data_IF_829285384041
#
_entry.id   IF_829285384041
#
_cell.length_a   1.000
_cell.length_b   1.000
_cell.length_c   1.000
_cell.angle_alpha   90.00
_cell.angle_beta   90.00
_cell.angle_gamma   90.00
#
_symmetry.space_group_name_H-M   'P 1'
#
loop_
_entity.id
_entity.type
_entity.pdbx_description
1 polymer ?
#
# COMPACT_ATOMS: atom_id res chain seq x y z
N UNK A 1 25.98 -7.10 -7.31
CA UNK A 1 25.78 -5.59 -8.83
C UNK A 1 25.16 -5.10 -8.49
N UNK A 2 23.98 -5.23 -7.54
CA UNK A 2 22.61 -4.40 -7.10
C UNK A 2 22.64 -4.28 -5.72
N UNK A 3 22.35 -2.96 -5.24
CA UNK A 3 21.95 -2.74 -3.80
C UNK A 3 20.40 -2.82 -3.86
N UNK A 4 19.45 -3.39 -3.12
CA UNK A 4 18.26 -3.15 -2.58
C UNK A 4 18.15 -2.03 -1.35
N UNK A 5 17.81 -1.12 -1.33
CA UNK A 5 17.35 -0.52 0.20
C UNK A 5 15.92 -0.70 0.90
N UNK A 6 15.88 -0.84 2.33
CA UNK A 6 14.58 -0.72 2.67
C UNK A 6 14.07 0.60 2.46
N UNK A 7 12.60 0.49 2.73
CA UNK A 7 11.86 1.70 2.32
C UNK A 7 12.68 3.21 3.59
N UNK A 8 12.44 4.40 2.33
CA UNK A 8 13.31 5.20 2.65
C UNK A 8 12.38 6.58 2.31
N UNK A 9 11.31 6.07 2.34
CA UNK A 9 10.22 7.12 2.03
C UNK A 9 9.66 8.14 3.40
N UNK A 10 9.40 9.22 3.24
CA UNK A 10 9.05 10.22 4.72
C UNK A 10 7.88 9.15 4.93
N UNK A 11 7.43 8.61 6.54
CA UNK A 11 7.14 7.73 6.89
C UNK A 11 7.20 8.19 9.06
N UNK A 12 6.16 7.33 9.18
CA UNK A 12 5.85 7.68 10.81
C UNK A 12 6.76 6.74 11.49
N UNK A 13 7.19 5.78 10.38
CA UNK A 13 8.16 4.00 11.02
C UNK A 13 7.81 3.34 12.08
N UNK A 14 6.32 3.24 11.92
CA UNK A 14 5.48 2.08 12.98
C UNK A 14 5.84 0.81 12.40
N UNK A 15 6.33 0.52 11.26
CA UNK A 15 6.29 -0.63 10.69
C UNK A 15 7.57 -0.14 9.72
N UNK A 16 8.81 0.05 10.47
CA UNK A 16 10.12 0.26 9.67
C UNK A 16 10.22 0.95 8.36
N UNK A 17 9.35 1.87 8.22
CA UNK A 17 9.07 3.07 7.01
C UNK A 17 8.28 2.28 5.92
N UNK A 18 7.47 0.82 6.13
CA UNK A 18 6.56 0.21 5.38
C UNK A 18 4.80 1.08 5.60
N UNK A 19 4.97 1.35 6.35
CA UNK A 19 3.92 2.81 6.43
C UNK A 19 4.02 3.82 6.11
N UNK A 20 4.04 3.88 4.46
CA UNK A 20 4.65 5.41 3.33
C UNK A 20 3.30 6.50 3.98
N UNK A 21 4.23 7.65 4.56
CA UNK A 21 3.29 9.06 4.51
C UNK A 21 3.45 9.75 3.27
N UNK A 22 4.47 9.86 2.69
CA UNK A 22 4.95 10.91 0.90
C UNK A 22 6.02 9.60 0.51
N UNK A 23 5.39 9.29 -0.59
CA UNK A 23 6.34 8.68 -1.61
C UNK A 23 7.50 9.46 -2.23
N UNK A 24 7.02 10.53 -2.60
CA UNK A 24 7.79 11.37 -3.28
C UNK A 24 8.51 12.63 -2.73
N UNK A 25 8.71 12.13 -1.35
CA UNK A 25 10.26 12.66 -0.47
C UNK A 25 11.19 10.96 0.42
N UNK A 26 12.06 11.68 0.17
CA UNK A 26 13.31 10.76 1.48
C UNK A 26 13.16 11.48 2.67
N UNK A 27 12.96 9.97 3.79
CA UNK A 27 12.92 10.62 5.14
C UNK A 27 13.75 11.51 5.52
N UNK A 28 13.58 12.58 6.41
CA UNK A 28 14.68 13.57 6.96
C UNK A 28 16.23 12.82 7.99
N UNK A 29 15.30 11.25 8.26
CA UNK A 29 16.72 11.07 9.25
C UNK A 29 17.47 10.27 8.16
N UNK A 30 17.16 9.80 7.01
CA UNK A 30 17.90 8.98 6.00
C UNK A 30 19.04 10.22 5.01
N UNK A 31 18.42 11.12 4.73
CA UNK A 31 19.03 12.02 4.06
C UNK A 31 17.74 12.81 3.29
N UNK A 32 18.42 14.11 2.15
CA UNK A 32 18.12 14.41 1.07
C UNK A 32 17.54 13.76 0.08
N UNK A 33 16.31 14.38 -0.96
CA UNK A 33 16.44 13.77 -2.41
C UNK A 33 17.74 13.86 -3.25
N UNK A 34 18.44 15.27 -2.74
CA UNK A 34 19.91 15.35 -3.19
C UNK A 34 21.11 14.18 -2.81
N UNK A 35 20.79 13.79 -1.86
CA UNK A 35 21.89 12.57 -1.39
C UNK A 35 21.74 11.24 -1.92
N UNK A 36 20.00 10.90 -2.39
CA UNK A 36 19.70 9.76 -3.00
C UNK A 36 20.07 10.08 -4.35
N UNK A 37 20.21 10.88 -5.36
CA UNK A 37 20.39 11.40 -6.79
C UNK A 37 22.06 11.07 -6.32
N UNK A 38 22.78 11.35 -5.83
CA UNK A 38 24.46 11.43 -5.75
C UNK A 38 24.50 9.74 -5.01
N UNK A 39 23.85 9.08 -4.19
CA UNK A 39 23.89 7.37 -4.35
C UNK A 39 23.42 6.85 -5.76
N UNK A 40 22.71 7.22 -6.00
CA UNK A 40 22.30 6.63 -7.42
C UNK A 40 23.59 6.54 -8.89
N UNK A 41 24.18 8.13 -8.76
CA UNK A 41 25.02 8.57 -9.70
C UNK A 41 25.86 7.56 -9.18
N UNK A 42 26.68 7.48 -8.07
CA UNK A 42 27.84 6.67 -7.01
C UNK A 42 27.64 5.41 -7.51
N UNK A 43 26.79 4.57 -7.42
CA UNK A 43 26.15 2.98 -7.38
C UNK A 43 26.60 2.91 -9.30
N UNK A 44 25.79 3.49 -10.00
CA UNK A 44 26.28 3.59 -11.60
C UNK A 44 27.52 3.91 -12.05
N UNK A 45 28.29 4.81 -11.50
CA UNK A 45 29.63 4.63 -11.81
C UNK A 45 30.21 3.59 -11.34
N UNK A 46 30.02 3.34 -10.59
CA UNK A 46 30.75 1.74 -10.37
C UNK A 46 30.13 0.79 -10.51
N UNK A 47 29.02 0.50 -11.52
CA UNK A 47 28.85 -0.29 -12.42
C UNK A 47 27.45 -1.09 -11.35
N UNK A 48 26.67 -0.84 -10.26
CA UNK A 48 26.09 -1.35 -9.26
C UNK A 48 24.83 -0.65 -9.91
N UNK A 49 23.81 -1.51 -9.70
CA UNK A 49 22.28 -1.18 -9.63
C UNK A 49 21.52 -0.30 -8.56
N UNK A 50 20.82 0.21 -8.36
CA UNK A 50 19.58 0.33 -6.90
C UNK A 50 18.29 0.12 -7.49
N UNK A 51 17.69 -0.99 -6.84
CA UNK A 51 16.63 -1.14 -6.35
C UNK A 51 15.89 -1.06 -5.04
N UNK A 52 14.12 -0.11 -4.92
CA UNK A 52 13.98 -0.27 -3.84
C UNK A 52 12.47 -0.64 -3.18
N UNK A 53 11.99 -1.02 -1.99
CA UNK A 53 11.31 -1.50 -1.52
C UNK A 53 9.63 -0.39 -1.99
N UNK A 54 8.74 -1.12 -2.67
CA UNK A 54 7.55 -0.12 -3.04
C UNK A 54 6.48 -1.16 -2.64
N UNK A 55 5.45 -0.57 -1.23
CA UNK A 55 4.44 -1.17 -0.88
C UNK A 55 3.44 -0.73 -1.75
N UNK A 56 2.59 -1.83 -2.36
CA UNK A 56 1.34 -1.40 -3.05
C UNK A 56 -0.05 -1.42 -2.28
N UNK A 57 -0.35 -2.15 -1.00
CA UNK A 57 -1.33 -2.29 -0.31
C UNK A 57 -2.02 -1.40 0.11
N UNK A 58 -0.86 -0.47 0.82
CA UNK A 58 -1.45 0.69 2.53
C UNK A 58 -0.53 1.67 1.99
N UNK A 59 -1.24 2.59 2.76
CA UNK A 59 0.11 3.94 3.14
C UNK A 59 0.23 3.97 4.82
N UNK A 60 0.31 4.82 4.74
CA UNK A 60 0.32 5.37 6.55
C UNK A 60 -0.98 6.01 6.46
N UNK A 61 -1.96 5.79 7.98
CA UNK A 61 -2.82 6.70 8.33
C UNK A 61 -2.03 8.15 8.29
N UNK A 62 -1.14 8.59 8.11
CA UNK A 62 -0.42 9.96 8.41
C UNK A 62 -0.56 10.81 6.08
N UNK A 63 -0.37 9.70 5.56
CA UNK A 63 -0.97 9.63 4.13
C UNK A 63 -2.13 10.92 3.83
N UNK A 64 -1.39 12.20 3.36
CA UNK A 64 -2.45 13.07 2.77
C UNK A 64 -3.64 12.42 2.08
N UNK A 65 -3.89 11.39 1.69
CA UNK A 65 -5.11 10.45 1.23
C UNK A 65 -5.66 10.18 1.83
N UNK A 66 -5.32 9.64 3.21
CA UNK A 66 -6.63 9.33 4.34
C UNK A 66 -6.61 10.01 4.93
N UNK A 67 -5.74 11.61 5.42
CA UNK A 67 -5.97 12.46 6.17
C UNK A 67 -7.39 13.13 5.64
N UNK A 68 -7.19 13.03 4.00
CA UNK A 68 -8.61 14.02 3.99
C UNK A 68 -10.05 12.87 3.57
N UNK A 69 -9.45 11.73 3.25
CA UNK A 69 -10.85 10.85 3.55
C UNK A 69 -11.73 10.84 5.03
N UNK A 70 -10.78 10.59 5.90
CA UNK A 70 -11.30 10.88 7.54
C UNK A 70 -11.74 12.44 7.91
N UNK A 71 -11.42 13.62 7.26
CA UNK A 71 -11.71 14.93 7.40
C UNK A 71 -12.90 15.30 6.95
N UNK A 72 -13.10 14.38 5.48
CA UNK A 72 -14.53 15.19 4.54
C UNK A 72 -14.69 14.14 4.12
N UNK A 73 -16.54 13.49 4.65
CA UNK A 73 -17.12 12.92 3.99
C UNK A 73 -17.85 12.24 2.61
N UNK A 74 -17.22 13.72 2.09
CA UNK A 74 -17.46 13.63 0.17
C UNK A 74 -16.17 13.62 -0.23
N UNK A 75 -15.35 13.45 0.18
CA UNK A 75 -14.04 13.52 -0.28
C UNK A 75 -13.70 12.59 -1.80
N UNK A 76 -13.09 12.52 -2.32
CA UNK A 76 -12.56 12.31 -3.71
C UNK A 76 -12.13 10.99 -2.96
N UNK A 77 -11.28 11.19 -2.08
CA UNK A 77 -9.87 10.35 -1.51
C UNK A 77 -10.55 9.49 -0.50
N UNK A 78 -11.86 9.40 -0.07
CA UNK A 78 -12.23 8.39 0.50
C UNK A 78 -12.41 6.84 0.08
N UNK A 79 -12.93 6.98 -1.60
CA UNK A 79 -12.84 6.26 -2.42
C UNK A 79 -11.30 5.77 -2.79
N UNK A 80 -10.21 6.08 -2.53
CA UNK A 80 -8.82 5.71 -1.98
C UNK A 80 -8.28 4.46 -1.16
N UNK A 81 -9.38 4.57 0.04
CA UNK A 81 -9.29 3.51 0.62
C UNK A 81 -10.83 2.68 0.65
N UNK A 82 -10.49 1.93 1.58
CA UNK A 82 -11.96 0.75 1.91
C UNK A 82 -13.06 1.10 3.07
N UNK A 83 -13.50 1.96 2.98
CA UNK A 83 -14.46 2.23 3.58
C UNK A 83 -15.75 1.35 3.45
N UNK A 84 -16.55 0.48 4.75
CA UNK A 84 -17.52 -0.09 5.20
C UNK A 84 -18.56 -0.08 6.08
N UNK A 85 -19.68 -0.77 5.93
CA UNK A 85 -20.01 -0.72 7.40
C UNK A 85 -21.25 0.16 8.01
N UNK A 86 -22.12 -0.02 8.34
CA UNK A 86 -23.07 0.97 8.92
C UNK A 86 -23.43 0.72 10.53
N UNK A 87 -23.71 2.05 10.78
CA UNK A 87 -24.11 2.11 12.80
C UNK A 87 -23.06 1.35 13.37
N UNK A 88 -22.23 1.68 13.00
CA UNK A 88 -20.76 1.42 14.46
C UNK A 88 -20.51 -0.73 13.77
N UNK A 89 -21.31 -1.11 13.15
CA UNK A 89 -20.84 -2.85 12.85
C UNK A 89 -20.19 -2.71 12.09
N UNK A 90 -19.46 -3.90 12.08
CA UNK A 90 -18.35 -4.66 11.37
C UNK A 90 -18.89 -5.30 10.26
N UNK A 91 -18.36 -4.54 8.75
CA UNK A 91 -19.00 -5.58 7.53
C UNK A 91 -18.68 -6.72 7.75
N UNK A 92 -18.00 -7.50 8.47
CA UNK A 92 -17.35 -9.12 8.34
C UNK A 92 -16.39 -9.38 9.37
N UNK A 93 -16.19 -10.87 9.55
CA UNK A 93 -15.56 -11.35 10.83
C UNK A 93 -13.63 -11.37 10.59
N UNK A 94 -13.50 -10.73 9.05
CA UNK A 94 -12.33 -11.06 9.02
C UNK A 94 -11.05 -10.33 9.87
N UNK A 95 -9.92 -11.04 10.37
CA UNK A 95 -8.91 -10.45 10.93
C UNK A 95 -7.67 -10.03 10.60
N UNK A 96 -7.15 -8.98 11.33
CA UNK A 96 -5.29 -8.61 10.62
C UNK A 96 -4.58 -9.80 10.76
N UNK A 97 -3.08 -9.45 10.03
CA UNK A 97 -1.72 -10.20 10.92
C UNK A 97 -1.70 -9.34 11.67
N UNK A 98 -1.88 -8.51 12.37
CA UNK A 98 -1.60 -7.96 13.36
C UNK A 98 -2.16 -8.06 14.37
N UNK A 99 -3.30 -8.85 14.32
CA UNK A 99 -4.36 -9.12 15.59
C UNK A 99 -5.53 -8.29 15.68
N UNK A 100 -6.72 -8.88 15.75
CA UNK A 100 -8.01 -7.91 16.15
C UNK A 100 -8.32 -7.76 14.93
N UNK A 101 -9.61 -7.31 14.13
CA UNK A 101 -10.43 -7.16 13.32
C UNK A 101 -9.28 -6.45 12.22
N UNK A 102 -9.35 -6.81 11.29
CA UNK A 102 -9.10 -5.88 9.62
C UNK A 102 -9.96 -4.45 9.74
N UNK A 103 -10.81 -4.27 10.50
CA UNK A 103 -12.12 -2.88 10.31
C UNK A 103 -11.82 -2.35 11.59
N UNK A 104 -11.12 -0.74 11.36
CA UNK A 104 -11.22 0.10 12.64
C UNK A 104 -12.05 1.63 12.56
N UNK A 105 -12.50 1.71 13.10
CA UNK A 105 -13.43 2.81 12.96
C UNK A 105 -13.55 4.08 12.54
N UNK A 106 -14.42 4.57 11.42
CA UNK A 106 -14.20 5.97 10.84
C UNK A 106 -13.73 7.19 12.01
N UNK A 107 -12.63 7.60 11.98
CA UNK A 107 -12.53 9.05 12.76
C UNK A 107 -13.46 10.06 12.09
N UNK A 108 -13.92 10.25 11.35
CA UNK A 108 -15.38 11.12 10.26
C UNK A 108 -16.71 10.62 11.03
N UNK A 109 -16.65 9.80 11.76
CA UNK A 109 -17.70 9.59 12.97
C UNK A 109 -19.03 9.39 11.20
N UNK A 110 -18.93 8.61 10.52
CA UNK A 110 -20.07 8.11 9.45
C UNK A 110 -20.53 6.77 10.13
N UNK A 111 -20.32 6.41 11.02
CA UNK A 111 -20.63 4.91 11.50
C UNK A 111 -20.23 3.89 10.65
N UNK A 112 -19.24 3.84 9.58
CA UNK A 112 -18.28 3.07 8.88
C UNK A 112 -17.29 2.89 9.65
N UNK A 113 -16.35 1.87 9.03
CA UNK A 113 -15.03 1.66 9.43
C UNK A 113 -14.24 1.65 7.86
N UNK A 114 -12.71 1.25 8.45
CA UNK A 114 -12.05 1.57 6.94
C UNK A 114 -11.43 0.18 7.45
N UNK A 115 -10.53 -0.16 6.51
CA UNK A 115 -9.94 -1.41 6.39
C UNK A 115 -8.34 -1.14 6.01
N UNK A 116 -8.11 -2.18 7.30
CA UNK A 116 -6.18 -2.40 8.03
C UNK A 116 -5.81 -3.82 7.74
N UNK A 117 -4.94 -4.15 6.57
CA UNK A 117 -4.36 -5.62 7.14
C UNK A 117 -3.49 -5.81 7.95
N UNK A 118 -2.92 -4.83 8.35
CA UNK A 118 -1.92 -5.08 9.21
C UNK A 118 -2.35 -4.03 10.35
N UNK A 119 -0.83 -3.18 10.72
CA UNK A 119 -1.36 -2.37 12.04
C UNK A 119 -2.33 -1.70 11.53
N UNK A 120 -3.31 -0.66 12.38
CA UNK A 120 -4.77 0.03 12.41
C UNK A 120 -3.74 1.49 11.53
N UNK A 121 -3.00 1.83 11.88
CA UNK A 121 -2.04 3.19 11.30
C UNK A 121 -1.80 2.97 9.66
N UNK A 122 -2.42 1.88 8.82
CA UNK A 122 -1.68 1.17 7.94
C UNK A 122 -2.86 1.05 6.65
N UNK A 123 -3.81 1.53 6.98
CA UNK A 123 -5.14 1.67 6.21
C UNK A 123 -4.68 1.23 4.09
N UNK A 124 -5.62 0.28 3.95
CA UNK A 124 -5.61 -0.36 2.91
C UNK A 124 -6.09 0.35 1.50
N UNK A 125 -5.66 0.25 0.65
CA UNK A 125 -5.89 1.09 -0.75
C UNK A 125 -6.49 0.26 -1.33
N UNK A 126 -8.05 0.85 -1.64
CA UNK A 126 -8.94 -0.07 -3.38
C UNK A 126 -8.30 0.36 -4.24
N UNK A 127 -7.29 -0.48 -4.44
CA UNK A 127 -7.41 -0.86 -5.93
C UNK A 127 -8.53 -1.48 -6.99
N UNK A 128 -9.42 -1.66 -6.36
CA UNK A 128 -10.53 -1.32 -7.70
C UNK A 128 -10.74 -0.07 -8.16
N UNK A 129 -10.61 1.23 -7.30
CA UNK A 129 -10.28 2.88 -7.94
C UNK A 129 -9.15 2.55 -8.84
N UNK A 130 -9.48 2.62 -10.02
CA UNK A 130 -8.77 3.08 -11.35
C UNK A 130 -8.14 4.10 -11.04
N UNK A 131 -7.91 5.03 -10.42
CA UNK A 131 -7.30 5.89 -10.07
C UNK A 131 -6.08 6.11 -8.37
N UNK A 132 -6.36 4.57 -7.98
CA UNK A 132 -5.37 4.20 -6.91
C UNK A 132 -4.35 3.47 -7.70
N UNK A 133 -4.71 2.91 -8.88
CA UNK A 133 -3.80 2.46 -9.56
C UNK A 133 -2.76 3.36 -10.62
N UNK A 134 -3.65 4.18 -11.38
CA UNK A 134 -3.13 5.10 -11.73
C UNK A 134 -2.04 6.11 -10.69
N UNK A 135 -2.28 6.40 -10.07
CA UNK A 135 -1.36 6.93 -8.66
C UNK A 135 -0.07 6.09 -7.78
N UNK A 136 -0.25 4.84 -7.77
CA UNK A 136 0.71 3.83 -7.51
C UNK A 136 1.48 3.35 -8.97
N UNK A 137 1.05 3.65 -10.13
CA UNK A 137 2.12 3.49 -11.14
C UNK A 137 2.56 5.01 -11.56
N UNK A 138 2.04 6.29 -11.10
CA UNK A 138 2.74 7.44 -11.07
C UNK A 138 4.32 7.37 -10.16
N UNK A 139 3.51 7.14 -9.03
CA UNK A 139 4.83 7.35 -7.85
C UNK A 139 5.91 5.76 -8.51
N UNK A 140 5.72 4.67 -8.93
CA UNK A 140 6.90 4.17 -9.69
C UNK A 140 7.61 4.66 -10.78
N UNK A 141 6.92 5.56 -11.72
CA UNK A 141 7.29 6.18 -12.74
C UNK A 141 8.18 7.59 -11.65
N UNK A 142 7.82 8.14 -11.17
CA UNK A 142 8.64 8.99 -10.46
C UNK A 142 9.73 8.47 -9.99
N UNK A 143 10.13 7.62 -9.57
CA UNK A 143 11.08 7.19 -9.12
C UNK A 143 12.29 6.33 -10.28
N UNK A 144 11.65 5.61 -10.74
CA UNK A 144 12.37 5.11 -12.40
C UNK A 144 13.13 6.33 -13.34
N UNK A 145 12.47 7.28 -13.10
CA UNK A 145 12.49 8.35 -13.56
C UNK A 145 13.16 9.01 -13.18
N UNK A 146 13.69 8.90 -11.92
CA UNK A 146 15.30 9.56 -11.55
C UNK A 146 16.22 8.20 -11.35
N UNK A 147 16.03 7.66 -11.79
CA UNK A 147 17.27 6.50 -12.29
C UNK A 147 17.58 5.42 -10.91
N UNK A 148 16.45 5.02 -10.55
CA UNK A 148 16.40 3.43 -9.85
C UNK A 148 16.11 2.37 -10.89
N UNK A 149 17.07 1.53 -10.74
CA UNK A 149 16.94 0.74 -11.63
C UNK A 149 15.63 -0.63 -11.98
N UNK A 150 15.16 -0.40 -10.56
CA UNK A 150 13.79 -1.43 -10.37
C UNK A 150 13.09 -1.37 -8.79
N UNK A 151 12.05 -2.07 -8.42
CA UNK A 151 11.57 -2.13 -7.43
C UNK A 151 11.43 -3.25 -6.90
N UNK A 152 11.06 -3.55 -5.55
CA UNK A 152 10.84 -4.56 -5.17
C UNK A 152 9.59 -4.42 -4.71
N UNK A 153 8.30 -5.11 -5.31
CA UNK A 153 6.94 -4.81 -4.95
C UNK A 153 6.52 -5.55 -3.81
N UNK A 154 6.10 -4.46 -2.82
CA UNK A 154 5.67 -5.18 -1.36
C UNK A 154 4.24 -5.75 -1.26
N UNK A 155 3.64 -6.61 -1.03
CA UNK A 155 2.10 -6.29 -0.09
C UNK A 155 1.30 -6.73 -1.29
N UNK A 156 1.94 -6.44 -2.65
CA UNK A 156 0.95 -6.88 -3.46
C UNK A 156 0.44 -7.96 -3.82
N UNK A 157 0.21 -9.12 -3.04
CA UNK A 157 -0.53 -10.49 -3.08
C UNK A 157 -1.78 -9.45 -2.40
N UNK A 158 -2.24 -8.88 -1.53
CA UNK A 158 -3.58 -8.35 -0.93
C UNK A 158 -4.14 -7.52 -1.70
N UNK A 159 -3.39 -6.91 -2.88
CA UNK A 159 -4.23 -5.97 -3.27
C UNK A 159 -5.52 -5.68 -3.66
N UNK A 160 -6.25 -7.07 -3.78
CA UNK A 160 -7.01 -7.41 -4.28
C UNK A 160 -8.01 -8.06 -2.51
N UNK A 161 -9.36 -7.57 -2.87
CA UNK A 161 -10.23 -7.92 -1.52
C UNK A 161 -11.44 -9.07 -1.87
N UNK A 162 -11.79 -10.18 -1.71
CA UNK A 162 -12.99 -10.81 -1.67
C UNK A 162 -14.31 -9.70 -1.54
N UNK A 163 -15.60 -10.14 -1.75
CA UNK A 163 -16.69 -9.30 -1.68
C UNK A 163 -16.72 -9.19 -0.13
N UNK A 164 -16.80 -7.77 0.51
CA UNK A 164 -16.69 -6.85 1.66
C UNK A 164 -17.89 -7.71 2.68
N UNK A 165 -19.13 -8.13 1.96
CA UNK A 165 -20.30 -8.58 2.90
C UNK A 165 -20.24 -9.70 2.64
N UNK A 166 -19.05 -10.98 2.97
CA UNK A 166 -18.49 -12.35 3.10
C UNK A 166 -18.20 -12.28 4.16
N UNK A 167 -18.62 -13.63 4.95
CA UNK A 167 -17.92 -13.49 6.49
C UNK A 167 -16.76 -15.07 5.85
N UNK A 168 -16.06 -15.16 6.89
CA UNK A 168 -15.08 -16.56 6.83
C UNK A 168 -15.75 -17.55 7.54
N UNK A 169 -15.81 -18.90 6.81
CA UNK A 169 -16.97 -19.56 7.77
C UNK A 169 -15.77 -19.99 8.46
N UNK A 170 -16.01 -20.49 9.80
CA UNK A 170 -15.78 -20.70 11.14
C UNK A 170 -15.63 -22.41 11.18
N UNK A 171 -14.93 -22.82 11.67
CA UNK A 171 -14.71 -24.11 12.66
C UNK A 171 -15.35 -24.27 13.62
N UNK A 172 -15.98 -25.30 14.54
CA UNK A 172 -16.73 -25.16 15.77
C UNK A 172 -15.92 -24.32 16.65
N UNK A 173 -16.05 -23.37 17.40
CA UNK A 173 -15.55 -23.07 18.86
C UNK A 173 -14.32 -22.44 18.26
N UNK A 174 -14.57 -21.95 16.97
CA UNK A 174 -13.37 -21.04 16.80
C UNK A 174 -13.59 -19.26 17.17
N UNK A 175 -12.62 -18.36 17.48
CA UNK A 175 -13.10 -17.35 17.64
C UNK A 175 -13.54 -16.29 16.33
N UNK A 176 -14.20 -14.94 16.07
CA UNK A 176 -13.53 -14.12 15.53
C UNK A 176 -12.97 -12.78 16.25
N UNK A 177 -12.05 -11.92 15.53
CA UNK A 177 -11.94 -12.09 14.14
C UNK A 177 -10.98 -13.13 13.86
N UNK A 178 -11.02 -13.20 12.44
CA UNK A 178 -10.35 -14.96 11.91
C UNK A 178 -9.17 -14.02 10.88
N UNK A 179 -7.73 -14.56 10.74
CA UNK A 179 -7.04 -14.32 9.52
C UNK A 179 -7.60 -15.15 7.98
N UNK A 180 -8.51 -14.67 6.90
CA UNK A 180 -9.10 -15.38 6.33
C UNK A 180 -8.13 -15.22 5.26
N UNK A 181 -7.22 -14.98 4.88
CA UNK A 181 -6.25 -15.20 3.94
C UNK A 181 -7.02 -15.65 2.08
N UNK A 182 -7.81 -16.44 1.91
CA UNK A 182 -8.03 -17.04 0.56
C UNK A 182 -9.11 -15.95 0.50
N UNK A 183 -9.64 -14.66 1.70
CA UNK A 183 -10.44 -13.59 0.91
C UNK A 183 -9.17 -12.10 0.72
N UNK A 184 -8.06 -12.13 0.88
CA UNK A 184 -7.41 -11.27 0.82
C UNK A 184 -6.52 -11.80 0.08
N UNK A 185 -5.95 -12.45 0.09
CA UNK A 185 -4.61 -12.87 -0.61
C UNK A 185 -4.71 -13.25 -2.01
N UNK A 186 -3.78 -13.45 -2.96
CA UNK A 186 -3.80 -13.99 -4.03
C UNK A 186 -5.07 -14.22 -4.83
N UNK A 187 -5.91 -13.45 -4.97
CA UNK A 187 -7.02 -13.11 -5.45
C UNK A 187 -7.04 -12.82 -7.31
N UNK A 188 -7.76 -13.45 -7.96
CA UNK A 188 -6.98 -13.24 -9.59
C UNK A 188 -7.26 -12.02 -9.66
N UNK A 189 -7.78 -11.32 -9.47
CA UNK A 189 -7.71 -9.76 -9.32
C UNK A 189 -6.39 -9.30 -9.46
N UNK A 190 -5.89 -9.39 -8.77
CA UNK A 190 -4.32 -9.20 -8.00
C UNK A 190 -3.63 -8.93 -9.42
N UNK A 191 -3.60 -9.89 -10.37
CA UNK A 191 -2.91 -10.32 -11.52
C UNK A 191 -3.70 -9.72 -12.74
N UNK A 192 -4.86 -9.26 -12.45
CA UNK A 192 -5.71 -8.37 -13.98
C UNK A 192 -5.33 -7.06 -13.15
N UNK A 193 -4.99 -6.60 -11.79
CA UNK A 193 -4.86 -5.05 -11.82
C UNK A 193 -2.73 -4.83 -11.80
N UNK A 194 -2.04 -5.87 -11.57
CA UNK A 194 -0.93 -5.80 -11.61
C UNK A 194 -0.25 -5.71 -13.37
N UNK A 195 -1.01 -6.28 -13.97
CA UNK A 195 -0.71 -6.41 -15.64
C UNK A 195 -0.71 -5.40 -16.20
N UNK A 196 -1.55 -4.35 -16.00
CA UNK A 196 -1.17 -2.82 -17.23
C UNK A 196 -0.42 -1.92 -15.66
N UNK A 197 -0.57 -2.33 -14.87
CA UNK A 197 0.82 -1.83 -13.67
C UNK A 197 2.37 -1.97 -14.50
N UNK A 198 2.40 -3.35 -14.32
CA UNK A 198 3.69 -3.90 -15.18
C UNK A 198 4.05 -3.65 -16.41
N UNK A 199 2.94 -3.54 -17.46
CA UNK A 199 3.26 -3.95 -18.58
C UNK A 199 3.21 -1.78 -18.88
N UNK A 200 2.80 -1.17 -18.07
CA UNK A 200 3.09 0.63 -18.22
C UNK A 200 4.61 0.96 -18.03
N UNK A 201 5.02 0.13 -16.77
CA UNK A 201 6.68 0.44 -16.33
C UNK A 201 7.33 -0.24 -17.41
N UNK A 202 7.24 -1.24 -17.95
CA UNK A 202 7.70 -2.26 -18.50
C UNK A 202 7.83 -1.37 -20.32
N UNK A 203 7.19 -0.32 -20.70
CA UNK A 203 6.89 0.15 -21.56
C UNK A 203 8.01 1.53 -21.74
N UNK A 204 7.98 2.28 -20.47
CA UNK A 204 8.96 3.15 -20.63
C UNK A 204 10.02 2.91 -19.50
N UNK A 205 10.15 1.71 -19.23
CA UNK A 205 11.70 1.41 -18.12
C UNK A 205 11.93 -0.33 -18.14
N UNK A 206 12.24 -0.15 -19.83
CA UNK A 206 12.31 -2.22 -20.09
C UNK A 206 13.15 -2.81 -19.11
N UNK A 207 14.30 -2.51 -19.19
CA UNK A 207 15.38 -2.77 -18.25
C UNK A 207 15.02 -2.88 -16.58
N UNK A 208 13.97 -2.52 -16.02
CA UNK A 208 13.56 -1.64 -14.73
C UNK A 208 13.45 -3.51 -14.41
N UNK A 209 13.91 -3.44 -13.04
CA UNK A 209 13.83 -4.67 -12.40
C UNK A 209 11.82 -4.73 -11.83
N UNK A 210 11.31 -5.70 -11.57
CA UNK A 210 9.77 -6.30 -11.26
C UNK A 210 9.85 -7.44 -10.44
#
# INVERSE_FOLDING_TARGET
NTVWLNPIFVSPQVDNGYDVANYFAVDETMGTMADLEALIAALHAAGIRLIMDFVLNHTSDQHPWFQDAIHAKNSLYRDYYIFSGHDGQLPNNWGSFFGGSVWAPDPAGTGQSYFHLFDRRMPDLNWANPEVRRAMGDVATFWLGKGIDGLRLDAFIHIAKADLGQDYPLAPGQQTPVVAEPFFSNLPKVQEWLRPFCDRIKTDYPDAFL
#
